data_IF_253659315890
#
_entry.id   IF_253659315890
#
_cell.length_a   1.000
_cell.length_b   1.000
_cell.length_c   1.000
_cell.angle_alpha   90.00
_cell.angle_beta   90.00
_cell.angle_gamma   90.00
#
_symmetry.space_group_name_H-M   'P 1'
#
loop_
_entity.id
_entity.type
_entity.pdbx_description
1 polymer ?
#
# COMPACT_ATOMS: atom_id res chain seq x y z
N UNK A 1 8.80 -32.44 4.58
CA UNK A 1 8.50 -30.85 5.37
C UNK A 1 10.10 -31.27 5.75
N UNK A 2 11.04 -30.00 4.97
CA UNK A 2 12.11 -29.65 5.90
C UNK A 2 11.95 -28.66 7.00
N UNK A 3 12.39 -29.58 8.03
CA UNK A 3 13.09 -28.68 9.26
C UNK A 3 13.70 -27.71 9.21
N UNK A 4 13.24 -26.48 9.09
CA UNK A 4 13.85 -25.29 9.29
C UNK A 4 14.89 -25.45 10.03
N UNK A 5 15.87 -24.61 9.62
CA UNK A 5 17.41 -24.64 11.05
C UNK A 5 16.46 -24.33 12.08
N UNK A 6 17.18 -24.32 13.18
CA UNK A 6 16.90 -24.35 14.69
C UNK A 6 17.31 -22.12 14.43
N UNK A 7 16.67 -21.56 15.23
CA UNK A 7 16.84 -20.03 15.29
C UNK A 7 18.10 -20.16 16.08
N UNK A 8 19.58 -18.89 15.50
CA UNK A 8 20.74 -18.59 16.20
C UNK A 8 20.53 -18.75 17.34
N UNK A 9 21.52 -18.95 18.63
CA UNK A 9 21.66 -18.51 20.08
C UNK A 9 21.02 -16.82 20.11
N UNK A 10 20.01 -16.50 21.36
CA UNK A 10 19.81 -15.17 21.44
C UNK A 10 21.27 -14.18 21.06
N UNK A 11 21.05 -12.61 20.79
CA UNK A 11 21.86 -12.21 20.83
C UNK A 11 22.03 -11.71 22.28
N UNK A 12 23.53 -11.53 22.34
CA UNK A 12 24.20 -11.41 23.85
C UNK A 12 23.67 -9.97 24.64
N UNK A 13 23.44 -9.18 23.85
CA UNK A 13 23.27 -7.22 24.16
C UNK A 13 21.40 -7.13 24.73
N UNK A 14 21.42 -6.72 26.01
CA UNK A 14 20.30 -6.74 25.85
C UNK A 14 19.44 -5.43 24.90
N UNK A 15 18.18 -5.42 24.87
CA UNK A 15 17.55 -4.09 24.15
C UNK A 15 16.93 -3.10 25.10
N UNK A 16 17.58 -1.58 24.91
CA UNK A 16 17.31 -0.95 25.88
C UNK A 16 15.79 0.13 25.42
N UNK A 17 15.42 -0.72 24.13
CA UNK A 17 13.82 0.04 23.63
C UNK A 17 12.80 -0.90 23.50
N UNK A 18 11.16 -0.29 23.24
CA UNK A 18 10.47 -1.56 22.79
C UNK A 18 10.41 -1.69 21.05
N UNK A 19 11.24 -2.31 20.72
CA UNK A 19 10.71 -2.68 18.94
C UNK A 19 9.60 -2.85 18.79
N UNK A 20 9.37 -2.20 17.45
CA UNK A 20 8.22 -3.17 16.58
C UNK A 20 8.12 -4.38 15.80
N UNK A 21 8.68 -5.15 16.36
CA UNK A 21 8.91 -6.85 16.08
C UNK A 21 7.45 -7.50 16.19
N UNK A 22 7.19 -8.18 15.22
CA UNK A 22 6.55 -9.87 15.30
C UNK A 22 7.20 -11.18 15.50
N UNK A 23 7.39 -12.02 16.23
CA UNK A 23 7.56 -13.21 15.95
C UNK A 23 7.77 -14.12 14.69
N UNK A 24 8.58 -14.21 14.22
CA UNK A 24 8.51 -15.01 12.63
C UNK A 24 9.11 -16.64 12.83
N UNK A 25 9.19 -17.28 12.22
CA UNK A 25 9.40 -18.55 12.13
C UNK A 25 10.80 -18.37 11.62
N UNK A 26 11.56 -19.88 12.09
CA UNK A 26 12.81 -19.66 11.55
C UNK A 26 13.04 -20.06 9.92
N UNK A 27 13.91 -19.40 9.10
CA UNK A 27 14.15 -19.37 7.96
C UNK A 27 14.68 -20.51 7.88
N UNK A 28 13.75 -20.98 6.37
CA UNK A 28 14.08 -22.04 6.10
C UNK A 28 15.91 -22.30 5.61
N UNK A 29 16.70 -21.58 5.05
CA UNK A 29 18.06 -21.50 4.92
C UNK A 29 18.31 -19.58 5.65
N UNK A 30 19.48 -20.32 6.64
CA UNK A 30 20.40 -19.13 6.93
C UNK A 30 21.79 -19.25 7.26
N UNK A 31 22.95 -18.65 6.55
CA UNK A 31 22.93 -18.23 5.37
C UNK A 31 21.87 -18.02 4.22
N UNK A 32 21.24 -17.27 3.54
CA UNK A 32 20.72 -17.68 2.33
C UNK A 32 21.69 -18.10 1.30
N UNK A 33 21.27 -19.20 0.56
CA UNK A 33 21.86 -19.97 -0.64
C UNK A 33 23.07 -19.25 -1.71
N UNK A 34 24.04 -19.49 -2.22
CA UNK A 34 24.38 -18.74 -2.86
C UNK A 34 24.47 -17.37 -3.31
N UNK A 35 25.25 -16.78 -2.03
CA UNK A 35 25.48 -15.77 -2.35
C UNK A 35 26.85 -14.72 -2.61
N UNK A 36 26.91 -14.05 -3.19
CA UNK A 36 28.44 -13.75 -3.85
C UNK A 36 29.12 -13.32 -2.48
N UNK A 37 28.75 -12.22 -1.77
CA UNK A 37 29.23 -11.62 -0.51
C UNK A 37 28.90 -11.84 1.06
N UNK A 38 29.62 -11.43 2.18
CA UNK A 38 28.81 -11.62 3.13
C UNK A 38 29.53 -10.24 4.45
N UNK A 39 28.82 -9.51 4.04
CA UNK A 39 28.86 -8.00 4.40
C UNK A 39 28.90 -7.90 5.78
N UNK A 40 29.54 -7.48 6.63
CA UNK A 40 29.95 -6.47 7.91
C UNK A 40 29.35 -5.56 8.45
N UNK A 41 27.98 -5.23 9.05
CA UNK A 41 27.49 -4.22 9.03
C UNK A 41 27.65 -3.95 10.56
N UNK A 42 27.15 -2.59 11.13
CA UNK A 42 27.58 -2.00 12.25
C UNK A 42 28.69 -1.49 12.79
N UNK A 43 30.00 -1.50 11.95
CA UNK A 43 31.55 -1.26 12.37
C UNK A 43 31.23 -0.06 11.61
N UNK A 44 30.49 0.51 10.89
CA UNK A 44 30.28 2.09 10.25
C UNK A 44 29.15 2.91 10.61
N UNK A 45 29.14 4.07 11.36
CA UNK A 45 28.11 4.95 11.72
C UNK A 45 27.05 5.05 10.25
N UNK A 46 25.99 5.17 10.60
CA UNK A 46 25.18 5.63 9.27
C UNK A 46 24.44 4.34 8.69
N UNK A 47 25.63 3.14 8.66
CA UNK A 47 24.73 1.89 7.29
C UNK A 47 23.43 1.82 8.20
N UNK A 48 22.99 1.49 7.01
CA UNK A 48 21.35 0.60 6.94
C UNK A 48 21.31 -0.02 5.71
N UNK A 49 19.65 -0.45 5.21
CA UNK A 49 19.25 -1.27 4.22
C UNK A 49 19.75 -0.62 3.12
N UNK A 50 19.56 0.86 2.82
CA UNK A 50 19.46 1.67 1.68
C UNK A 50 20.97 1.68 1.37
N UNK A 51 22.08 2.14 1.95
CA UNK A 51 23.16 2.24 2.30
C UNK A 51 24.24 0.69 1.34
N UNK A 52 23.67 0.08 2.22
CA UNK A 52 24.31 -1.29 1.98
C UNK A 52 23.47 -1.92 0.28
N UNK A 53 22.51 -1.97 0.19
CA UNK A 53 21.92 -2.18 -1.60
C UNK A 53 22.88 -1.14 -2.21
N UNK A 54 22.87 -0.10 -2.28
CA UNK A 54 23.55 0.77 -2.93
C UNK A 54 25.02 0.77 -3.08
N UNK A 55 26.40 0.20 -2.22
CA UNK A 55 27.46 -0.18 -2.15
C UNK A 55 27.49 -1.58 -3.43
N UNK A 56 26.50 -2.29 -3.00
CA UNK A 56 26.46 -3.38 -4.19
C UNK A 56 25.91 -3.42 -4.89
N UNK A 57 25.36 -2.19 -5.57
CA UNK A 57 24.90 -2.56 -6.35
C UNK A 57 23.51 -3.42 -6.70
N UNK A 58 22.63 -3.35 -5.85
CA UNK A 58 21.52 -4.12 -5.34
C UNK A 58 20.41 -2.97 -5.70
N UNK A 59 19.67 -2.70 -6.93
CA UNK A 59 18.86 -1.53 -7.20
C UNK A 59 17.68 -1.30 -6.21
N UNK A 60 16.88 -2.22 -5.89
CA UNK A 60 15.84 -2.43 -4.84
C UNK A 60 16.18 -3.12 -3.01
N UNK A 61 16.34 -1.64 -2.36
CA UNK A 61 16.46 -2.61 -1.29
C UNK A 61 16.05 -3.54 -0.62
N UNK A 62 14.25 -3.84 -0.86
CA UNK A 62 13.68 -4.95 -0.74
C UNK A 62 14.24 -6.05 -1.11
N UNK A 63 14.97 -6.22 -2.62
CA UNK A 63 15.56 -7.61 -2.90
C UNK A 63 16.37 -8.03 -2.13
N UNK A 64 17.41 -7.07 -1.22
CA UNK A 64 18.12 -7.39 -0.51
C UNK A 64 17.78 -7.82 1.21
N UNK A 65 16.84 -7.23 1.41
CA UNK A 65 16.05 -7.71 2.82
C UNK A 65 15.52 -9.21 2.33
N UNK A 66 14.77 -9.72 1.61
CA UNK A 66 14.34 -10.35 0.51
C UNK A 66 15.29 -11.75 0.78
N UNK A 67 16.39 -11.46 0.13
CA UNK A 67 17.23 -12.27 -0.24
C UNK A 67 17.45 -13.16 1.38
N UNK A 68 17.82 -12.15 2.01
CA UNK A 68 18.19 -12.66 3.77
C UNK A 68 16.89 -13.12 4.73
N UNK A 69 15.95 -12.88 4.47
CA UNK A 69 14.73 -12.73 5.12
C UNK A 69 13.70 -13.62 4.51
N UNK A 70 13.61 -13.66 3.42
CA UNK A 70 12.44 -14.02 2.83
C UNK A 70 11.05 -13.41 3.09
N UNK A 71 11.26 -12.35 3.87
CA UNK A 71 9.59 -11.38 3.70
C UNK A 71 10.19 -9.94 3.68
N UNK A 72 8.62 -9.37 3.78
CA UNK A 72 8.95 -7.69 3.67
C UNK A 72 8.05 -7.46 4.32
N UNK A 73 7.57 -8.18 5.56
CA UNK A 73 6.80 -7.73 6.65
C UNK A 73 7.86 -6.94 7.77
N UNK A 74 8.17 -5.47 8.09
CA UNK A 74 8.85 -4.54 8.50
C UNK A 74 9.08 -5.07 10.16
N UNK A 75 8.16 -5.78 10.59
CA UNK A 75 8.09 -6.04 11.99
C UNK A 75 8.79 -7.22 12.05
N UNK A 76 8.99 -8.91 11.23
CA UNK A 76 9.58 -9.39 10.98
C UNK A 76 10.93 -9.40 10.56
N UNK A 77 11.11 -8.20 9.76
CA UNK A 77 12.61 -7.63 9.58
C UNK A 77 13.08 -7.54 10.46
N UNK A 78 12.52 -6.61 11.49
CA UNK A 78 13.20 -6.39 13.00
C UNK A 78 13.26 -7.14 14.15
N UNK A 79 12.44 -8.47 13.87
CA UNK A 79 12.57 -10.12 14.39
C UNK A 79 14.26 -10.62 13.84
N UNK A 80 14.38 -10.67 12.61
CA UNK A 80 15.30 -11.25 12.34
C UNK A 80 16.66 -10.79 12.22
N UNK A 81 16.72 -8.89 12.14
CA UNK A 81 17.96 -8.59 12.33
C UNK A 81 17.82 -8.20 13.88
N UNK A 82 17.06 -8.50 15.07
CA UNK A 82 17.90 -9.12 16.23
C UNK A 82 18.35 -10.16 16.81
N UNK A 83 17.47 -11.17 16.05
CA UNK A 83 17.73 -12.62 15.90
C UNK A 83 19.21 -13.60 14.95
N UNK A 84 18.81 -12.71 13.56
CA UNK A 84 19.81 -13.61 13.15
C UNK A 84 22.03 -12.25 12.77
N UNK A 85 21.02 -11.02 12.56
CA UNK A 85 22.05 -10.45 12.63
C UNK A 85 22.83 -9.85 13.80
N UNK A 86 22.32 -9.88 14.90
CA UNK A 86 22.54 -9.89 16.21
C UNK A 86 22.69 -7.57 16.45
N UNK A 87 21.17 -7.23 16.15
CA UNK A 87 21.42 -5.83 16.24
C UNK A 87 20.60 -6.22 16.99
N UNK A 88 20.79 -5.12 18.25
CA UNK A 88 20.25 -4.56 19.83
C UNK A 88 20.27 -3.06 19.94
N UNK A 89 20.41 -2.19 18.78
CA UNK A 89 20.35 -0.94 19.06
C UNK A 89 19.65 -0.49 18.29
N UNK A 90 18.89 0.97 18.22
CA UNK A 90 18.17 1.29 17.86
C UNK A 90 18.03 2.84 17.54
N UNK A 91 17.82 4.01 15.76
CA UNK A 91 17.68 5.55 15.91
C UNK A 91 17.02 5.99 16.74
N UNK A 92 15.65 5.31 16.27
CA UNK A 92 14.13 5.74 16.26
C UNK A 92 13.27 5.52 17.27
N UNK A 93 14.04 4.17 18.30
CA UNK A 93 13.30 4.17 19.44
C UNK A 93 12.51 3.15 18.91
N UNK A 94 12.04 2.28 17.60
CA UNK A 94 11.15 1.65 17.27
C UNK A 94 11.97 0.48 16.11
N UNK A 95 12.94 0.75 15.53
CA UNK A 95 13.31 -0.23 14.29
C UNK A 95 14.77 -0.73 15.10
N UNK A 96 15.79 -1.71 14.99
CA UNK A 96 16.62 -2.19 14.79
C UNK A 96 17.65 -1.49 13.48
N UNK A 97 18.99 -0.77 14.65
CA UNK A 97 19.71 -0.02 13.59
C UNK A 97 20.52 -1.25 13.61
N UNK A 98 21.87 -1.06 12.49
CA UNK A 98 22.74 -2.19 12.45
C UNK A 98 24.25 -1.81 13.38
N UNK A 99 23.97 -0.33 14.16
CA UNK A 99 25.00 0.04 15.25
C UNK A 99 25.48 -0.93 15.91
N UNK A 100 26.62 -1.31 16.16
CA UNK A 100 27.27 -2.17 17.22
C UNK A 100 26.48 -3.74 16.76
N UNK A 101 25.69 -3.97 15.88
CA UNK A 101 25.56 -5.69 15.69
C UNK A 101 26.44 -7.00 15.18
N UNK A 102 26.39 -7.17 16.23
CA UNK A 102 27.02 -8.59 16.55
C UNK A 102 26.46 -10.02 16.70
N UNK A 103 26.88 -10.84 15.31
CA UNK A 103 27.83 -10.80 14.29
C UNK A 103 27.43 -9.72 13.20
N UNK A 104 26.80 -9.07 13.09
CA UNK A 104 26.38 -8.10 12.09
C UNK A 104 27.10 -8.13 10.80
N UNK A 105 26.19 -9.95 10.08
CA UNK A 105 26.33 -10.14 8.81
C UNK A 105 24.93 -10.19 8.03
N UNK A 106 25.50 -9.09 6.97
CA UNK A 106 24.09 -8.99 5.71
C UNK A 106 24.63 -9.92 4.76
N UNK A 107 23.99 -11.09 4.03
CA UNK A 107 24.58 -11.82 2.91
C UNK A 107 23.94 -10.72 1.49
N UNK A 108 25.09 -10.98 0.49
CA UNK A 108 24.71 -10.37 -0.65
C UNK A 108 24.45 -11.26 -1.86
N UNK A 109 23.33 -10.74 -2.84
CA UNK A 109 22.97 -11.91 -3.84
C UNK A 109 23.88 -11.83 -4.77
N UNK A 110 23.93 -12.48 -5.49
CA UNK A 110 24.76 -12.88 -6.75
C UNK A 110 24.44 -11.82 -7.90
N UNK A 111 25.30 -11.63 -8.64
CA UNK A 111 24.56 -10.33 -9.63
C UNK A 111 23.54 -11.08 -10.62
N UNK A 112 22.78 -9.83 -10.89
CA UNK A 112 21.21 -10.27 -11.70
C UNK A 112 20.38 -11.49 -10.27
N UNK A 113 20.54 -11.59 -9.55
CA UNK A 113 19.72 -12.17 -8.75
C UNK A 113 18.06 -11.32 -8.90
N UNK A 114 17.09 -12.30 -8.72
CA UNK A 114 15.62 -11.57 -8.97
C UNK A 114 14.72 -12.72 -7.89
N UNK A 115 14.18 -11.39 -7.04
CA UNK A 115 13.75 -12.14 -5.80
C UNK A 115 12.58 -12.81 -6.97
N UNK A 116 11.88 -14.49 -6.17
CA UNK A 116 10.92 -15.43 -6.86
C UNK A 116 9.80 -14.67 -6.52
N UNK A 117 8.99 -14.70 -7.60
CA UNK A 117 7.72 -14.78 -8.06
C UNK A 117 6.48 -15.74 -8.06
N UNK A 118 5.33 -15.16 -7.83
CA UNK A 118 5.31 -13.88 -7.30
C UNK A 118 5.65 -13.07 -6.02
N UNK A 119 6.36 -11.77 -5.41
CA UNK A 119 6.33 -11.57 -4.69
C UNK A 119 5.52 -11.76 -3.44
N UNK A 120 5.29 -11.70 -2.09
CA UNK A 120 4.13 -11.68 -1.34
C UNK A 120 3.52 -10.38 -1.09
N UNK A 121 4.17 -9.68 -1.09
CA UNK A 121 3.62 -8.20 -0.93
C UNK A 121 2.69 -7.95 -2.48
N UNK A 122 3.14 -7.84 -3.42
CA UNK A 122 2.31 -8.40 -4.51
C UNK A 122 1.22 -9.35 -4.77
N UNK A 123 1.08 -10.75 -4.55
CA UNK A 123 0.34 -11.19 -4.58
C UNK A 123 -0.89 -11.10 -3.22
N UNK A 124 -0.51 -10.52 -2.33
CA UNK A 124 -1.31 -10.26 -1.31
C UNK A 124 -2.42 -8.74 -1.94
N UNK A 125 -1.82 -7.91 -2.48
CA UNK A 125 -2.06 -6.74 -3.24
C UNK A 125 -3.55 -7.55 -4.59
N UNK A 126 -2.80 -8.22 -5.31
CA UNK A 126 -3.44 -8.80 -6.22
C UNK A 126 -4.54 -9.24 -5.52
N UNK A 127 -4.60 -9.89 -4.47
CA UNK A 127 -5.36 -11.07 -4.14
C UNK A 127 -6.54 -9.85 -3.19
N UNK A 128 -6.06 -8.95 -2.47
CA UNK A 128 -7.29 -7.83 -1.61
C UNK A 128 -7.89 -7.34 -2.80
N UNK A 129 -7.33 -6.89 -4.23
CA UNK A 129 -7.80 -6.19 -4.83
C UNK A 129 -9.01 -7.09 -6.21
N UNK A 130 -8.42 -8.44 -6.38
CA UNK A 130 -9.21 -9.28 -7.09
C UNK A 130 -10.89 -9.01 -6.43
N UNK A 131 -10.64 -9.43 -4.67
CA UNK A 131 -11.37 -9.79 -4.24
C UNK A 131 -12.42 -8.75 -3.91
N UNK A 132 -12.23 -7.45 -3.63
CA UNK A 132 -12.72 -6.28 -3.58
C UNK A 132 -13.27 -6.01 -4.70
N UNK A 133 -13.14 -6.04 -5.69
CA UNK A 133 -13.50 -5.91 -7.24
C UNK A 133 -14.84 -6.89 -8.02
N UNK A 134 -14.81 -7.86 -7.25
CA UNK A 134 -15.02 -9.10 -7.84
C UNK A 134 -16.38 -8.87 -8.31
N UNK A 135 -17.27 -8.12 -7.69
CA UNK A 135 -18.63 -7.55 -7.94
C UNK A 135 -18.65 -6.45 -8.20
N UNK A 136 -17.57 -4.86 -8.28
CA UNK A 136 -17.84 -3.79 -8.87
C UNK A 136 -18.33 -3.67 -9.90
N UNK A 137 -19.49 -2.69 -10.04
CA UNK A 137 -20.32 -2.23 -11.36
C UNK A 137 -19.84 -1.62 -12.03
N UNK A 138 -20.54 -1.85 -13.47
CA UNK A 138 -19.28 -0.87 -14.88
C UNK A 138 -20.40 0.78 -14.28
N UNK A 139 -19.14 1.75 -13.68
CA UNK A 139 -19.71 3.17 -13.88
C UNK A 139 -19.00 4.28 -14.97
N UNK A 140 -20.13 5.28 -15.19
CA UNK A 140 -19.05 5.92 -15.72
C UNK A 140 -19.34 7.64 -14.88
N UNK A 141 -18.39 8.63 -15.14
CA UNK A 141 -18.41 9.69 -14.75
C UNK A 141 -17.76 10.57 -15.61
N UNK A 142 -18.16 11.64 -16.33
CA UNK A 142 -17.74 12.54 -17.55
C UNK A 142 -17.27 11.58 -18.23
N UNK A 143 -15.91 11.72 -18.53
CA UNK A 143 -15.52 10.73 -19.65
C UNK A 143 -14.54 9.88 -19.74
N UNK A 144 -14.74 9.21 -18.40
CA UNK A 144 -14.47 7.88 -18.04
C UNK A 144 -14.98 6.81 -17.53
N UNK A 145 -14.30 5.46 -17.55
CA UNK A 145 -15.20 4.30 -17.41
C UNK A 145 -14.32 3.01 -16.22
N UNK A 146 -15.20 3.02 -15.16
CA UNK A 146 -14.58 2.58 -14.15
C UNK A 146 -15.31 1.24 -14.19
N UNK A 147 -14.52 -0.27 -14.48
CA UNK A 147 -15.27 -1.60 -13.78
C UNK A 147 -14.44 -1.90 -13.25
N UNK A 148 -15.26 -3.58 -12.88
CA UNK A 148 -14.19 -4.82 -12.70
C UNK A 148 -13.01 -4.99 -14.06
N UNK A 149 -13.12 -4.48 -14.71
CA UNK A 149 -11.47 -4.91 -15.83
C UNK A 149 -10.94 -3.62 -15.70
N UNK A 150 -11.25 -2.49 -15.45
CA UNK A 150 -10.43 -1.52 -15.08
C UNK A 150 -8.96 -1.88 -14.06
N UNK A 151 -9.98 -2.15 -13.30
CA UNK A 151 -8.92 -2.61 -11.88
C UNK A 151 -8.12 -4.48 -11.95
N UNK A 152 -8.53 -5.17 -12.97
CA UNK A 152 -7.85 -6.15 -13.30
C UNK A 152 -6.90 -5.86 -14.65
N UNK A 153 -6.93 -4.58 -15.10
CA UNK A 153 -5.27 -3.80 -16.19
C UNK A 153 -4.65 -3.61 -14.83
N UNK A 154 -4.89 -2.71 -13.82
CA UNK A 154 -3.69 -2.61 -12.71
C UNK A 154 -3.21 -3.67 -12.27
N UNK A 155 -4.41 -4.51 -12.05
CA UNK A 155 -3.75 -5.59 -11.32
C UNK A 155 -2.64 -6.47 -12.41
N UNK A 156 -2.57 -6.50 -13.69
CA UNK A 156 -2.30 -6.59 -14.61
C UNK A 156 -0.65 -5.86 -14.69
N UNK A 157 -0.77 -4.33 -14.99
CA UNK A 157 0.26 -3.51 -14.64
C UNK A 157 1.27 -3.86 -13.63
N UNK A 158 0.76 -4.00 -12.13
CA UNK A 158 1.39 -4.65 -11.50
C UNK A 158 2.24 -5.25 -11.35
N UNK A 159 1.82 -6.93 -11.82
CA UNK A 159 2.20 -8.24 -12.09
C UNK A 159 3.10 -8.16 -12.75
N UNK A 160 3.16 -7.39 -14.19
CA UNK A 160 4.11 -6.74 -14.74
C UNK A 160 5.42 -5.73 -14.46
N UNK A 161 5.30 -5.59 -13.47
CA UNK A 161 6.49 -4.56 -12.95
C UNK A 161 6.25 -3.22 -13.56
N UNK A 162 5.05 -2.96 -14.32
CA UNK A 162 4.71 -1.42 -14.54
C UNK A 162 4.44 -0.33 -13.69
N UNK A 163 3.64 -1.53 -12.44
CA UNK A 163 3.30 -0.51 -11.46
C UNK A 163 3.77 -0.90 -10.19
N UNK A 164 4.66 -0.56 -9.41
CA UNK A 164 5.32 -1.22 -8.50
C UNK A 164 4.58 -0.65 -6.99
N UNK A 165 4.72 -2.11 -6.25
CA UNK A 165 4.71 -1.92 -4.74
C UNK A 165 5.63 -1.96 -3.20
N UNK A 166 5.48 -0.42 -2.81
CA UNK A 166 6.12 -0.08 -1.24
C UNK A 166 5.79 -0.31 -0.29
N UNK A 167 6.71 0.08 1.06
CA UNK A 167 6.59 0.14 2.30
C UNK A 167 6.99 1.49 2.51
N UNK A 168 6.15 2.34 2.70
CA UNK A 168 6.93 3.75 3.21
C UNK A 168 5.91 4.47 3.96
N UNK A 169 6.03 3.96 5.10
CA UNK A 169 5.46 4.72 6.26
C UNK A 169 5.66 6.16 6.87
N UNK A 170 7.18 6.29 6.24
CA UNK A 170 7.35 8.03 6.51
C UNK A 170 6.73 8.73 5.74
N UNK A 171 6.59 8.58 4.29
CA UNK A 171 5.79 8.88 3.36
C UNK A 171 4.62 9.19 4.20
N UNK A 172 3.36 8.26 4.49
CA UNK A 172 2.59 8.17 4.74
C UNK A 172 1.88 8.61 5.82
N UNK A 173 3.28 9.28 6.77
CA UNK A 173 2.65 9.62 8.11
C UNK A 173 2.63 10.86 7.66
N UNK A 174 3.75 11.47 6.98
CA UNK A 174 3.70 12.84 6.24
C UNK A 174 2.77 13.22 5.98
N UNK A 175 1.85 12.54 4.84
CA UNK A 175 0.77 12.59 4.08
C UNK A 175 -0.66 12.18 4.99
N UNK A 176 -0.18 11.82 6.36
CA UNK A 176 -1.64 11.36 6.83
C UNK A 176 -2.40 10.27 6.53
N UNK A 177 -1.66 9.61 5.26
CA UNK A 177 -2.51 8.57 4.91
C UNK A 177 -2.45 7.25 5.35
N UNK A 178 -3.49 6.31 4.88
CA UNK A 178 -2.94 4.96 5.33
C UNK A 178 -2.72 3.91 4.11
N UNK A 179 -2.29 4.42 2.75
CA UNK A 179 -2.44 3.76 1.49
C UNK A 179 -1.96 5.53 0.74
N UNK A 180 -1.33 5.31 -0.47
CA UNK A 180 -1.26 6.07 -2.11
C UNK A 180 -0.82 5.69 -2.80
N UNK A 181 -1.19 5.64 -3.55
CA UNK A 181 -0.49 6.23 -5.47
C UNK A 181 -0.09 7.07 -5.85
N UNK A 182 1.27 6.59 -5.85
CA UNK A 182 2.13 7.90 -6.49
C UNK A 182 2.27 7.82 -8.06
N UNK A 183 1.65 8.30 -8.72
CA UNK A 183 1.84 8.93 -10.16
C UNK A 183 2.68 9.10 -10.84
N UNK A 184 3.88 9.66 -10.61
CA UNK A 184 4.69 10.50 -10.56
C UNK A 184 5.93 9.23 -10.86
N UNK A 185 5.79 8.47 -9.74
CA UNK A 185 6.76 6.64 -9.58
C UNK A 185 6.12 5.61 -10.04
N UNK A 186 5.16 5.62 -10.57
CA UNK A 186 3.67 4.46 -11.10
C UNK A 186 3.74 3.61 -9.79
N UNK A 187 3.57 3.71 -8.98
CA UNK A 187 3.65 2.78 -7.06
C UNK A 187 2.45 3.19 -6.50
N UNK A 188 2.00 1.91 -5.89
CA UNK A 188 1.97 1.92 -4.89
C UNK A 188 2.66 2.24 -3.54
N UNK A 189 2.18 2.72 -2.19
CA UNK A 189 2.76 2.90 -0.75
C UNK A 189 1.75 2.34 0.18
N UNK A 190 1.99 2.00 0.92
CA UNK A 190 1.17 1.02 2.44
C UNK A 190 1.78 1.61 3.47
N UNK A 191 1.36 1.60 4.22
CA UNK A 191 1.47 2.13 5.83
C UNK A 191 1.77 0.76 7.00
N UNK A 192 1.06 -0.24 6.93
CA UNK A 192 1.32 -1.44 7.60
C UNK A 192 1.24 -2.23 6.04
N UNK A 193 2.21 -3.69 6.13
CA UNK A 193 2.04 -4.03 4.77
C UNK A 193 1.15 -5.27 4.59
N UNK A 194 0.44 -5.54 6.43
CA UNK A 194 -0.01 -6.65 6.27
C UNK A 194 -1.03 -6.89 7.14
N UNK A 195 -2.14 -6.13 7.53
CA UNK A 195 -3.81 -6.87 8.16
C UNK A 195 -4.99 -6.69 6.30
N UNK A 196 -4.87 -8.42 6.48
CA UNK A 196 -6.11 -8.14 5.29
C UNK A 196 -7.79 -7.93 6.14
N UNK A 197 -7.85 -6.51 6.30
CA UNK A 197 -9.03 -6.26 7.06
C UNK A 197 -9.78 -5.35 5.90
N UNK A 198 -11.14 -5.30 5.83
CA UNK A 198 -12.26 -5.07 4.67
C UNK A 198 -11.77 -3.36 5.12
N UNK A 199 -10.96 -2.58 5.77
CA UNK A 199 -10.93 -1.61 5.53
C UNK A 199 -9.17 -1.31 4.46
N UNK A 200 -8.51 -2.11 4.64
CA UNK A 200 -7.30 -2.45 4.18
C UNK A 200 -7.72 -3.08 2.41
N UNK A 201 -8.63 -3.93 2.56
CA UNK A 201 -8.96 -3.85 1.29
C UNK A 201 -9.79 -2.84 0.37
N UNK A 202 -10.35 -1.84 0.94
CA UNK A 202 -10.86 -1.10 0.75
C UNK A 202 -10.03 0.39 0.29
N UNK A 203 -8.86 0.62 0.66
CA UNK A 203 -7.65 1.79 0.96
C UNK A 203 -7.06 0.99 -0.42
N UNK A 204 -7.06 -0.14 -0.66
CA UNK A 204 -6.50 -0.57 -2.35
C UNK A 204 -7.17 -0.55 -3.42
N UNK A 205 -8.91 -0.30 -3.46
CA UNK A 205 -9.37 0.40 -3.86
C UNK A 205 -9.72 1.19 -4.53
N UNK A 206 -9.55 2.31 -3.29
CA UNK A 206 -9.04 3.60 -3.33
C UNK A 206 -7.66 4.38 -4.08
N UNK A 207 -6.88 3.52 -4.04
CA UNK A 207 -5.75 3.96 -4.19
C UNK A 207 -5.60 3.31 -6.13
N UNK A 208 -5.82 2.26 -6.18
CA UNK A 208 -6.04 1.53 -7.48
C UNK A 208 -6.89 2.42 -8.29
N UNK A 209 -8.24 3.11 -8.23
CA UNK A 209 -8.87 4.09 -8.85
C UNK A 209 -7.99 4.78 -9.41
N UNK A 210 -6.92 6.05 -8.43
CA UNK A 210 -6.24 6.82 -8.46
C UNK A 210 -5.45 6.47 -9.91
N UNK A 211 -4.66 4.60 -10.24
CA UNK A 211 -4.18 4.15 -11.13
C UNK A 211 -5.10 3.54 -12.20
N UNK A 212 -6.20 3.67 -12.14
CA UNK A 212 -7.40 3.70 -13.10
C UNK A 212 -6.71 5.19 -14.02
N UNK A 213 -7.04 5.95 -12.74
CA UNK A 213 -7.48 7.73 -13.86
C UNK A 213 -6.06 7.75 -14.04
N UNK A 214 -4.92 7.71 -13.56
CA UNK A 214 -3.90 7.94 -14.54
C UNK A 214 -3.83 7.13 -15.63
N UNK A 215 -4.18 5.84 -15.34
CA UNK A 215 -4.17 5.15 -17.52
C UNK A 215 -5.10 6.07 -18.26
N UNK A 216 -6.06 6.66 -17.59
CA UNK A 216 -6.52 7.51 -18.46
C UNK A 216 -5.96 8.94 -19.13
N UNK A 217 -4.84 8.94 -19.41
CA UNK A 217 -3.91 10.05 -19.43
C UNK A 217 -4.59 10.95 -20.36
N UNK A 218 -4.70 12.74 -19.68
CA UNK A 218 -5.68 13.61 -20.40
C UNK A 218 -6.76 13.22 -20.39
N UNK A 219 -7.32 12.74 -19.20
CA UNK A 219 -9.00 12.48 -18.85
C UNK A 219 -9.65 14.11 -18.32
N UNK A 220 -8.70 15.07 -18.43
CA UNK A 220 -9.30 16.49 -18.08
C UNK A 220 -10.23 16.66 -16.56
N UNK A 221 -9.92 15.29 -15.97
CA UNK A 221 -10.70 15.24 -14.76
C UNK A 221 -9.81 16.12 -13.89
N UNK A 222 -10.57 17.35 -12.93
CA UNK A 222 -10.29 17.69 -11.77
C UNK A 222 -9.55 17.23 -10.21
N UNK A 223 -8.53 17.31 -10.00
CA UNK A 223 -8.57 16.49 -8.71
C UNK A 223 -9.31 15.96 -7.44
N UNK A 224 -10.66 17.25 -7.64
CA UNK A 224 -11.63 16.76 -6.58
C UNK A 224 -12.65 15.81 -7.18
N UNK A 225 -12.33 15.35 -8.98
CA UNK A 225 -13.07 14.53 -9.60
C UNK A 225 -12.43 13.22 -8.59
N UNK A 226 -11.08 13.23 -9.40
CA UNK A 226 -10.47 12.13 -8.96
C UNK A 226 -10.72 11.11 -7.75
N UNK A 227 -10.59 12.12 -6.60
CA UNK A 227 -10.90 11.82 -4.80
C UNK A 227 -12.23 11.50 -4.92
N UNK A 228 -13.32 12.20 -5.69
CA UNK A 228 -14.42 11.74 -5.82
C UNK A 228 -15.04 10.44 -6.39
N UNK A 229 -13.91 9.90 -7.52
CA UNK A 229 -14.59 8.81 -8.04
C UNK A 229 -13.66 7.36 -6.97
N UNK A 230 -12.71 7.89 -6.56
CA UNK A 230 -11.68 7.04 -5.21
C UNK A 230 -12.49 6.61 -4.59
N UNK A 231 -13.14 7.98 -3.76
CA UNK A 231 -13.89 7.61 -1.92
C UNK A 231 -15.37 7.26 -2.23
N UNK A 232 -15.97 6.90 -4.13
CA UNK A 232 -16.94 6.24 -4.59
C UNK A 232 -16.81 4.74 -4.37
N UNK A 233 -15.57 4.42 -5.33
CA UNK A 233 -15.33 3.03 -5.82
C UNK A 233 -14.95 2.46 -4.28
N UNK A 234 -13.82 2.99 -3.57
CA UNK A 234 -13.82 2.54 -1.81
C UNK A 234 -15.29 1.96 -1.37
N UNK A 235 -15.93 3.25 -1.56
CA UNK A 235 -17.47 2.69 -0.92
C UNK A 235 -18.46 1.70 -1.19
N UNK A 236 -18.12 1.34 -2.88
CA UNK A 236 -18.56 0.34 -3.62
C UNK A 236 -18.01 -0.76 -3.08
N UNK A 237 -16.75 -0.85 -2.63
CA UNK A 237 -15.80 -2.46 -2.56
C UNK A 237 -16.42 -2.69 -1.04
N UNK A 238 -16.60 -1.36 -0.01
CA UNK A 238 -16.77 -1.65 1.20
C UNK A 238 -18.11 -2.45 1.31
N UNK A 239 -18.95 -2.08 0.66
CA UNK A 239 -20.32 -2.31 0.74
C UNK A 239 -20.70 -3.98 -0.04
N UNK A 240 -19.80 -4.06 -1.21
CA UNK A 240 -19.80 -5.78 -1.66
C UNK A 240 -18.95 -6.81 -1.03
N UNK A 241 -18.06 -6.16 0.00
CA UNK A 241 -17.41 -6.93 1.18
C UNK A 241 -18.36 -7.40 2.22
N UNK A 242 -19.93 -6.17 1.86
CA UNK A 242 -20.91 -7.03 3.19
C UNK A 242 -20.43 -5.97 4.51
N UNK A 243 -20.49 -4.84 4.16
CA UNK A 243 -19.62 -3.33 5.45
C UNK A 243 -20.46 -2.05 5.23
N UNK A 244 -21.38 -2.59 6.57
CA UNK A 244 -22.28 -0.41 6.29
C UNK A 244 -21.42 0.30 6.92
N UNK A 245 -21.29 1.26 5.99
CA UNK A 245 -20.78 2.24 6.46
C UNK A 245 -22.54 3.43 6.84
N UNK A 246 -22.44 4.03 7.98
CA UNK A 246 -23.50 5.39 8.50
C UNK A 246 -22.99 6.49 8.33
N UNK A 247 -23.46 7.35 8.38
CA UNK A 247 -23.03 9.00 8.74
C UNK A 247 -23.07 9.79 8.28
N UNK A 248 -22.49 11.01 8.37
CA UNK A 248 -22.70 12.50 7.01
C UNK A 248 -21.42 12.71 6.76
N UNK A 249 -20.31 12.23 7.28
CA UNK A 249 -19.24 12.46 6.89
C UNK A 249 -18.94 12.03 5.10
N UNK A 250 -17.82 11.90 4.72
CA UNK A 250 -17.18 11.54 3.62
C UNK A 250 -17.14 10.22 3.30
N UNK A 251 -17.15 9.29 4.39
CA UNK A 251 -17.23 8.29 4.11
C UNK A 251 -18.86 7.50 4.33
N UNK A 252 -19.44 7.94 5.54
CA UNK A 252 -21.16 7.79 5.04
C UNK A 252 -22.14 8.27 3.63
N UNK A 253 -21.38 9.52 3.44
CA UNK A 253 -21.76 10.05 2.44
C UNK A 253 -21.75 9.30 0.77
N UNK A 254 -20.30 8.47 0.67
CA UNK A 254 -19.96 7.96 -0.71
C UNK A 254 -20.87 6.63 -0.47
N UNK A 255 -20.54 6.15 1.13
CA UNK A 255 -21.35 5.02 1.26
C UNK A 255 -23.22 4.54 0.63
N UNK A 256 -23.58 6.09 0.97
CA UNK A 256 -24.74 6.17 0.54
C UNK A 256 -25.20 6.05 -1.06
N UNK A 257 -24.06 7.17 -1.84
CA UNK A 257 -23.97 7.03 -3.20
C UNK A 257 -23.52 5.73 -3.89
N UNK A 258 -22.81 4.79 -2.90
CA UNK A 258 -22.17 3.62 -3.34
C UNK A 258 -23.64 2.71 -3.29
N UNK A 259 -24.55 3.00 -2.49
CA UNK A 259 -25.85 2.05 -2.65
C UNK A 259 -26.75 2.09 -3.43
N UNK A 260 -26.87 3.49 -4.13
CA UNK A 260 -27.89 3.94 -5.15
C UNK A 260 -27.45 3.22 -5.82
N UNK A 261 -25.88 3.76 -6.53
CA UNK A 261 -25.05 2.96 -7.77
C UNK A 261 -25.36 1.75 -7.70
N UNK A 262 -25.12 0.87 -6.71
CA UNK A 262 -25.29 -0.49 -6.75
C UNK A 262 -26.71 -0.91 -6.96
N UNK A 263 -27.79 -0.63 -6.70
CA UNK A 263 -28.92 -0.89 -6.99
C UNK A 263 -29.45 -0.66 -8.26
N UNK A 264 -29.21 0.60 -8.78
CA UNK A 264 -29.56 1.21 -10.03
C UNK A 264 -28.39 -0.24 -10.97
N UNK A 265 -26.83 -1.15 -10.74
CA UNK A 265 -26.08 -1.51 -11.45
C UNK A 265 -27.10 -2.99 -11.42
N UNK A 266 -28.23 -3.07 -10.80
CA UNK A 266 -28.98 -4.51 -10.65
C UNK A 266 -29.93 -4.57 -12.03
N UNK A 267 -30.45 -3.40 -12.79
CA UNK A 267 -31.23 -3.49 -14.02
C UNK A 267 -30.28 -3.03 -14.68
N UNK A 268 -29.20 -2.29 -15.08
CA UNK A 268 -28.66 -1.46 -15.85
C UNK A 268 -27.13 -2.11 -15.66
N UNK A 269 -26.56 -2.07 -16.98
CA UNK A 269 -25.38 -3.07 -17.60
C UNK A 269 -24.15 -1.72 -17.04
N UNK A 270 -24.72 -0.31 -17.10
CA UNK A 270 -24.01 0.71 -17.50
C UNK A 270 -24.14 1.53 -16.53
N UNK A 271 -23.81 1.98 -15.32
CA UNK A 271 -24.50 3.13 -14.41
C UNK A 271 -23.55 4.79 -14.54
N UNK A 272 -24.41 5.43 -14.89
CA UNK A 272 -23.65 6.94 -14.96
C UNK A 272 -23.97 8.21 -14.03
N UNK A 273 -22.79 8.06 -13.46
CA UNK A 273 -22.81 8.35 -11.64
C UNK A 273 -23.66 10.00 -12.17
N UNK A 274 -23.29 10.68 -12.96
CA UNK A 274 -23.95 11.32 -13.21
C UNK A 274 -25.82 12.13 -13.18
N UNK A 275 -26.51 10.47 -13.52
CA UNK A 275 -27.56 10.03 -12.75
C UNK A 275 -28.03 10.84 -11.53
N UNK A 276 -27.14 10.88 -10.92
CA UNK A 276 -27.09 11.03 -9.73
C UNK A 276 -27.16 12.55 -9.05
N UNK A 277 -26.53 13.41 -9.95
CA UNK A 277 -26.37 15.17 -9.73
C UNK A 277 -27.96 15.66 -9.81
N UNK A 278 -28.90 14.66 -10.12
CA UNK A 278 -30.25 15.51 -9.84
C UNK A 278 -30.48 15.36 -8.54
N UNK A 279 -31.54 16.63 -7.65
CA UNK A 279 -31.42 16.51 -6.06
C UNK A 279 -32.89 15.75 -6.18
N UNK A 280 -32.29 14.89 -5.28
CA UNK A 280 -33.62 13.78 -4.30
C UNK A 280 -33.95 13.89 -2.83
N UNK A 281 -35.15 13.53 -2.37
CA UNK A 281 -35.68 13.82 -1.15
C UNK A 281 -35.19 12.64 -0.58
N UNK A 282 -34.04 13.17 0.68
CA UNK A 282 -33.04 12.18 1.63
C UNK A 282 -33.78 12.52 3.12
N UNK A 283 -34.53 11.57 3.77
CA UNK A 283 -34.76 11.99 5.40
C UNK A 283 -35.54 13.64 5.01
N UNK A 284 -36.73 13.63 3.68
CA UNK A 284 -37.47 14.80 4.16
C UNK A 284 -36.67 16.19 3.64
N UNK A 285 -35.48 15.89 3.11
CA UNK A 285 -34.94 17.16 2.14
C UNK A 285 -33.56 16.94 0.55
N UNK A 286 -34.25 17.84 0.60
CA UNK A 286 -34.04 17.56 -1.03
C UNK A 286 -32.80 18.30 -1.32
N UNK A 287 -31.65 17.25 -1.69
CA UNK A 287 -30.24 17.09 -0.95
C UNK A 287 -29.96 16.59 -3.06
N UNK A 288 -28.55 16.74 -3.35
CA UNK A 288 -27.91 16.26 -4.41
C UNK A 288 -26.60 15.41 -3.87
N UNK A 289 -26.96 13.99 -4.26
CA UNK A 289 -25.80 13.32 -3.36
C UNK A 289 -23.83 13.51 -3.75
N UNK A 290 -24.48 13.45 -5.09
CA UNK A 290 -22.95 13.33 -5.68
C UNK A 290 -21.96 15.30 -5.25
N UNK A 291 -23.09 16.30 -5.26
CA UNK A 291 -22.91 17.81 -4.69
C UNK A 291 -22.12 17.25 -3.42
N UNK A 292 -22.82 16.72 -2.50
CA UNK A 292 -22.93 16.28 -1.01
C UNK A 292 -21.68 15.62 -0.89
N UNK A 293 -21.23 15.02 -1.79
CA UNK A 293 -19.92 14.27 -1.35
C UNK A 293 -18.87 14.94 -1.86
N UNK A 294 -18.68 15.52 -2.93
CA UNK A 294 -18.08 16.54 -3.69
C UNK A 294 -17.23 17.81 -2.66
N UNK A 295 -18.62 17.97 -2.22
CA UNK A 295 -18.76 19.36 -0.61
C UNK A 295 -18.02 18.65 0.38
N UNK A 296 -17.84 17.54 0.69
CA UNK A 296 -17.30 16.60 1.83
C UNK A 296 -16.11 16.28 1.60
N UNK A 297 -15.95 15.85 0.25
CA UNK A 297 -14.54 15.28 0.00
C UNK A 297 -13.18 17.31 0.26
N UNK A 298 -14.11 18.33 -0.21
CA UNK A 298 -13.21 19.46 -0.41
C UNK A 298 -12.62 19.65 1.10
N UNK A 299 -13.83 19.60 2.11
CA UNK A 299 -13.55 19.46 3.69
C UNK A 299 -12.85 18.83 4.46
N UNK A 300 -12.38 17.50 3.98
CA UNK A 300 -11.46 16.13 4.16
C UNK A 300 -10.54 16.86 4.59
N UNK A 301 -9.64 16.67 5.85
CA UNK A 301 -8.52 16.91 6.64
C UNK A 301 -7.04 16.60 5.40
N UNK A 302 -7.63 15.22 4.69
CA UNK A 302 -6.89 14.65 3.86
C UNK A 302 -6.87 15.11 2.87
N UNK A 303 -7.74 15.49 2.23
CA UNK A 303 -8.05 16.18 0.42
C UNK A 303 -6.96 17.42 0.69
N UNK A 304 -7.14 18.10 1.62
CA UNK A 304 -5.92 19.05 1.34
C UNK A 304 -4.27 19.28 1.49
N UNK A 305 -4.05 18.32 2.51
CA UNK A 305 -2.46 17.88 2.84
C UNK A 305 -1.74 17.14 1.66
N UNK A 306 -2.54 16.38 0.75
CA UNK A 306 -1.53 15.65 0.12
C UNK A 306 -1.58 15.70 -1.44
N UNK A 307 -2.11 16.85 -2.07
CA UNK A 307 -2.27 17.36 -3.40
C UNK A 307 -1.77 18.80 -3.04
N UNK A 308 -2.26 19.27 -2.00
CA UNK A 308 -1.82 20.86 -2.59
C UNK A 308 -0.67 21.33 -1.96
N UNK A 309 0.38 20.43 -1.11
CA UNK A 309 2.19 20.67 -0.78
C UNK A 309 2.21 20.31 -2.33
N UNK A 310 2.03 19.31 -3.15
CA UNK A 310 2.28 18.63 -4.08
C UNK A 310 2.87 19.62 -5.64
N UNK A 311 1.35 20.23 -5.84
CA UNK A 311 1.72 21.19 -7.07
C UNK A 311 2.15 22.65 -6.57
N UNK A 312 2.45 23.05 -5.38
CA UNK A 312 2.48 24.11 -4.86
C UNK A 312 4.21 24.38 -5.01
N UNK A 313 4.73 23.22 -4.88
CA UNK A 313 6.39 23.54 -5.17
C UNK A 313 6.56 23.18 -6.26
N UNK A 314 5.85 23.07 -7.43
CA UNK A 314 6.73 22.82 -8.50
C UNK A 314 6.13 23.88 -9.44
N UNK A 315 6.02 25.45 -8.53
CA UNK A 315 5.82 27.10 -8.96
C UNK A 315 6.56 27.76 -8.73
N UNK A 316 7.63 27.95 -8.15
CA UNK A 316 9.14 28.09 -8.24
C UNK A 316 10.49 28.06 -8.76
#
# INVERSE_FOLDING_TARGET
>A
MSKGLPLPPPPKKPISFTPLMKAAPALAAWPPGAFRDAYRVGDKPGANWQAVAAGFGVPNVWDLIWFNFQTTDPREVNFYLHRYVGCWQSNDGKNFSFKGAEPGIIFIPPFGWKRPSPDPLMARFLSMLTASVSRFPYITYKNVHISRSSFETVGLAVRNGRIGIAYDPDELKRANAAAMYLDYSNRFIFRDPFIDTISRRADVVHEATHAVLDMYKGNGLQILDNEFLAFLSEAIALKTLGYAYEGSNVFGLAAELATMVIDESRTKALVAVEEFDEAIEIDGKVENPVLRLREAIRHHPNFITNWWRRYRDDSV
#
